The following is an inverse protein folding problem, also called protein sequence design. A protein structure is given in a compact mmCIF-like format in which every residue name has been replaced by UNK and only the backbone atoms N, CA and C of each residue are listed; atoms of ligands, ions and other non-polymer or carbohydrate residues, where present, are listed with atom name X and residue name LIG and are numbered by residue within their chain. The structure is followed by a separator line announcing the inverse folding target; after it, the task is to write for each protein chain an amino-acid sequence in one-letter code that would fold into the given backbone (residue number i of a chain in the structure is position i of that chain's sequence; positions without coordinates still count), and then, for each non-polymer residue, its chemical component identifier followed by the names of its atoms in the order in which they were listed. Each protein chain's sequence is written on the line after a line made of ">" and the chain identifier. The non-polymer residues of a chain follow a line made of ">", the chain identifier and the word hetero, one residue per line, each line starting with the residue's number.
data_IF_136413168869
#
_entry.id   IF_136413168869
#
_cell.length_a   1.000
_cell.length_b   1.000
_cell.length_c   1.000
_cell.angle_alpha   90.00
_cell.angle_beta   90.00
_cell.angle_gamma   90.00
#
_symmetry.space_group_name_H-M   'P 1'
#
loop_
_entity.id
_entity.type
_entity.pdbx_description
1 polymer ?
#
# COMPACT_ATOMS: atom_id res chain seq x y z
N UNK A 1 -19.11 -11.17 -3.54
CA UNK A 1 -18.41 -12.06 -3.38
C UNK A 1 -17.85 -12.66 -5.06
N UNK A 2 -17.15 -12.49 -5.64
CA UNK A 2 -16.75 -13.31 -6.69
C UNK A 2 -16.49 -14.59 -6.47
N UNK A 3 -17.39 -15.93 -6.89
CA UNK A 3 -16.90 -16.94 -6.81
C UNK A 3 -15.40 -17.33 -7.20
N UNK A 4 -14.75 -18.30 -6.55
CA UNK A 4 -13.69 -18.63 -6.63
C UNK A 4 -13.61 -20.07 -7.29
N UNK A 5 -13.46 -19.82 -8.72
CA UNK A 5 -13.52 -21.01 -9.78
C UNK A 5 -12.47 -22.00 -9.34
N UNK A 6 -13.29 -23.04 -8.76
CA UNK A 6 -12.13 -24.59 -8.81
C UNK A 6 -11.50 -24.86 -10.33
N UNK A 7 -9.94 -24.73 -10.18
CA UNK A 7 -8.88 -25.02 -11.41
C UNK A 7 -8.84 -26.41 -11.35
N UNK A 8 -8.62 -27.04 -12.60
CA UNK A 8 -8.32 -28.24 -12.96
C UNK A 8 -6.73 -28.46 -13.22
N UNK A 9 -6.07 -27.52 -13.43
CA UNK A 9 -4.50 -27.37 -13.62
C UNK A 9 -3.85 -26.17 -12.75
N UNK A 10 -2.35 -26.42 -12.65
CA UNK A 10 -1.72 -25.38 -12.68
C UNK A 10 -1.70 -24.30 -13.21
N UNK A 11 -1.70 -24.39 -14.55
CA UNK A 11 -1.85 -23.29 -15.36
C UNK A 11 -3.28 -22.05 -14.99
N UNK A 12 -4.45 -22.98 -15.00
CA UNK A 12 -5.50 -21.87 -14.76
C UNK A 12 -6.04 -21.53 -13.42
N UNK A 13 -4.20 -22.13 -12.34
CA UNK A 13 -4.48 -21.35 -11.07
C UNK A 13 -3.76 -20.32 -11.09
N UNK A 14 -2.56 -20.13 -11.86
CA UNK A 14 -2.03 -19.12 -12.47
C UNK A 14 -2.38 -18.32 -13.40
N UNK A 15 -2.98 -18.25 -14.15
CA UNK A 15 -4.37 -17.47 -14.78
C UNK A 15 -4.99 -16.88 -13.63
N UNK A 16 -5.67 -16.88 -12.73
CA UNK A 16 -6.69 -16.64 -11.88
C UNK A 16 -5.73 -15.81 -10.99
N UNK A 17 -4.37 -16.21 -10.33
CA UNK A 17 -3.29 -15.03 -9.61
C UNK A 17 -3.21 -14.04 -10.36
N UNK A 18 -2.73 -13.97 -12.07
CA UNK A 18 -2.71 -13.07 -12.98
C UNK A 18 -3.39 -11.80 -12.88
N UNK A 19 -4.71 -12.74 -12.89
CA UNK A 19 -5.91 -11.61 -12.85
C UNK A 19 -6.32 -11.12 -11.44
N UNK A 20 -5.92 -11.51 -10.73
CA UNK A 20 -6.14 -11.06 -9.34
C UNK A 20 -4.61 -10.04 -9.42
N UNK A 21 -3.74 -10.01 -10.06
CA UNK A 21 -2.87 -9.45 -9.65
C UNK A 21 -2.85 -7.81 -10.33
N UNK A 22 -3.59 -7.84 -10.98
CA UNK A 22 -3.72 -6.78 -12.09
C UNK A 22 -4.94 -6.22 -11.30
N UNK A 23 -6.01 -6.64 -10.31
CA UNK A 23 -6.68 -5.85 -10.05
C UNK A 23 -6.27 -5.45 -8.45
N UNK A 24 -5.49 -6.22 -7.81
CA UNK A 24 -4.46 -5.54 -6.77
C UNK A 24 -3.57 -4.46 -7.17
N UNK A 25 -2.74 -4.23 -8.28
CA UNK A 25 -1.72 -3.43 -8.92
C UNK A 25 -2.74 -2.38 -9.21
N UNK A 26 -3.87 -2.48 -9.44
CA UNK A 26 -4.81 -1.13 -9.85
C UNK A 26 -5.05 -0.76 -9.09
N UNK A 27 -5.68 -1.25 -7.89
CA UNK A 27 -6.14 -0.79 -6.54
C UNK A 27 -4.48 -0.46 -5.75
N UNK A 28 -3.72 -0.60 -5.71
CA UNK A 28 -2.26 -0.18 -4.75
C UNK A 28 -2.04 1.55 -5.63
N UNK A 29 -2.72 1.36 -7.33
CA UNK A 29 -2.12 2.56 -7.89
C UNK A 29 -2.95 3.92 -7.05
N UNK A 30 -4.53 3.42 -7.19
CA UNK A 30 -5.52 3.96 -6.81
C UNK A 30 -5.45 4.49 -5.36
N UNK A 31 -5.01 4.00 -4.37
CA UNK A 31 -4.56 3.86 -2.81
C UNK A 31 -3.33 5.02 -2.98
N UNK A 32 -2.27 4.33 -3.58
CA UNK A 32 -0.99 5.51 -3.80
C UNK A 32 -1.64 7.11 -4.71
N UNK A 33 -2.85 7.12 -5.18
CA UNK A 33 -2.84 8.64 -5.60
C UNK A 33 -3.47 9.35 -4.57
N UNK A 34 -4.43 8.55 -3.52
CA UNK A 34 -4.81 9.35 -2.18
C UNK A 34 -3.90 9.63 -1.21
N UNK A 35 -2.66 8.97 -0.92
CA UNK A 35 -1.40 9.41 -0.59
C UNK A 35 -0.57 10.75 -1.25
N UNK A 36 -0.72 10.36 -2.36
CA UNK A 36 -0.18 11.66 -2.65
C UNK A 36 -0.99 13.07 -2.66
N UNK A 37 -2.40 12.70 -2.82
CA UNK A 37 -3.36 13.80 -1.95
C UNK A 37 -3.12 14.05 -0.86
N UNK A 38 -2.85 13.21 0.33
CA UNK A 38 -3.04 13.33 1.30
C UNK A 38 -1.53 14.68 1.91
N UNK A 39 -0.61 13.90 1.09
CA UNK A 39 0.67 15.15 0.93
C UNK A 39 0.81 16.60 0.69
N UNK A 40 -0.62 16.76 -0.18
CA UNK A 40 -0.77 18.26 -0.16
C UNK A 40 -1.46 19.04 1.01
N UNK A 41 -1.92 18.19 1.99
CA UNK A 41 -2.60 18.90 2.97
C UNK A 41 -1.49 18.81 4.17
N UNK A 42 -0.33 18.38 3.95
CA UNK A 42 0.52 18.69 5.40
C UNK A 42 1.37 19.74 5.28
N UNK A 43 1.28 20.39 6.29
CA UNK A 43 1.65 21.86 6.39
C UNK A 43 3.06 21.98 6.81
N UNK A 44 4.06 20.89 6.54
CA UNK A 44 5.57 20.67 6.66
C UNK A 44 5.99 19.04 5.89
N UNK A 45 6.97 18.71 5.60
CA UNK A 45 7.32 17.88 4.68
C UNK A 45 7.76 16.82 6.11
N UNK A 46 8.23 17.22 7.25
CA UNK A 46 8.32 16.50 8.66
C UNK A 46 6.91 15.89 9.44
N UNK A 47 6.03 15.89 8.81
CA UNK A 47 4.66 15.41 9.38
C UNK A 47 4.32 13.52 8.26
N UNK A 48 5.44 12.91 9.39
CA UNK A 48 5.79 11.94 9.12
C UNK A 48 4.33 11.34 9.30
N UNK A 49 3.60 9.83 8.70
CA UNK A 49 2.26 9.43 8.98
C UNK A 49 2.31 9.46 10.43
N UNK A 50 1.32 9.65 11.40
CA UNK A 50 1.38 9.68 12.70
C UNK A 50 1.60 8.31 13.18
N UNK A 51 2.25 7.84 14.19
CA UNK A 51 2.25 6.40 14.60
C UNK A 51 1.02 5.65 14.60
N UNK A 52 -0.05 6.71 15.25
CA UNK A 52 -1.53 6.12 15.42
C UNK A 52 -2.27 5.98 14.34
N UNK A 53 -1.71 6.93 13.46
CA UNK A 53 -2.71 6.29 11.88
C UNK A 53 -2.22 5.13 11.33
N UNK A 54 -1.29 4.69 11.45
CA UNK A 54 -0.64 3.76 10.92
C UNK A 54 -1.11 2.60 12.09
N UNK A 55 -1.22 2.35 13.02
CA UNK A 55 -1.89 1.26 13.74
C UNK A 55 -3.34 1.30 13.65
N UNK A 56 -3.95 2.24 13.94
CA UNK A 56 -5.43 2.32 13.18
C UNK A 56 -5.77 1.28 11.82
N UNK A 57 -5.06 1.42 10.69
CA UNK A 57 -4.91 1.47 9.73
C UNK A 57 -4.64 -0.07 9.73
N UNK A 58 -3.97 -0.88 10.63
CA UNK A 58 -3.23 -2.44 10.36
C UNK A 58 -4.73 -2.80 11.44
N UNK A 59 -5.03 -2.24 12.19
CA UNK A 59 -6.62 -2.82 13.11
C UNK A 59 -7.41 -2.53 12.39
N UNK A 60 -7.54 -1.70 11.91
CA UNK A 60 -9.01 -2.05 10.45
C UNK A 60 -8.49 -3.10 9.35
N UNK A 61 -7.38 -3.35 8.88
CA UNK A 61 -7.31 -4.69 7.95
C UNK A 61 -7.06 -5.93 8.60
N UNK A 62 -6.76 -6.21 9.73
CA UNK A 62 -6.98 -7.30 10.79
C UNK A 62 -7.98 -7.57 10.79
N UNK A 63 -9.03 -7.14 11.08
CA UNK A 63 -10.69 -7.15 10.97
C UNK A 63 -11.26 -7.20 9.91
N UNK A 64 -10.46 -6.55 8.84
CA UNK A 64 -11.24 -6.97 7.42
C UNK A 64 -10.51 -8.30 7.13
N UNK A 65 -9.49 -9.15 7.54
CA UNK A 65 -8.95 -9.91 7.09
C UNK A 65 -9.62 -11.37 7.66
N UNK A 66 -10.23 -10.97 8.76
CA UNK A 66 -10.86 -12.00 9.50
C UNK A 66 -12.77 -11.95 8.79
N UNK A 67 -12.83 -10.96 8.70
CA UNK A 67 -14.09 -10.87 8.02
C UNK A 67 -14.31 -11.41 6.40
N UNK A 68 -13.53 -11.40 6.28
CA UNK A 68 -13.32 -12.02 4.80
C UNK A 68 -12.46 -13.06 4.36
N UNK A 69 -12.08 -13.85 5.79
CA UNK A 69 -11.47 -14.99 5.60
C UNK A 69 -10.57 -15.29 4.79
N UNK A 70 -9.75 -14.30 5.44
CA UNK A 70 -7.70 -14.10 4.66
C UNK A 70 -7.02 -14.52 5.54
N UNK A 71 -5.73 -14.52 5.52
CA UNK A 71 -5.08 -15.24 6.35
C UNK A 71 -4.62 -13.54 6.94
N UNK A 72 -4.41 -13.61 8.65
CA UNK A 72 -4.44 -12.41 9.19
C UNK A 72 -2.77 -11.79 8.85
N UNK A 73 -1.69 -12.87 9.29
CA UNK A 73 -0.44 -12.81 8.83
C UNK A 73 -0.28 -12.24 7.64
N UNK A 74 -0.40 -13.09 6.27
CA UNK A 74 -0.11 -12.84 5.18
C UNK A 74 -0.81 -10.91 5.01
N UNK A 75 -2.34 -10.84 5.94
CA UNK A 75 -3.20 -9.41 5.24
C UNK A 75 -1.49 -8.27 6.04
N UNK A 76 -1.33 -8.31 7.15
CA UNK A 76 -0.78 -7.54 8.16
C UNK A 76 0.75 -7.12 8.00
N UNK A 77 1.39 -8.84 7.50
CA UNK A 77 2.71 -7.98 6.62
C UNK A 77 2.74 -7.89 4.95
N UNK A 78 1.44 -7.60 4.29
CA UNK A 78 1.53 -6.92 3.30
C UNK A 78 0.80 -5.44 3.33
N UNK A 79 0.39 -5.53 4.52
CA UNK A 79 -0.10 -4.21 4.57
C UNK A 79 1.21 -2.96 5.08
N UNK A 80 1.86 -3.32 5.92
CA UNK A 80 2.90 -3.32 6.38
C UNK A 80 4.00 -2.55 5.37
N UNK A 81 4.47 -3.38 4.21
CA UNK A 81 5.59 -3.49 3.62
C UNK A 81 4.74 -2.40 2.94
N UNK A 82 3.39 -1.82 2.44
CA UNK A 82 2.81 -1.89 1.27
C UNK A 82 2.56 0.08 1.93
N UNK A 83 2.96 0.07 3.45
CA UNK A 83 2.52 1.72 4.17
C UNK A 83 3.89 1.66 3.60
N UNK A 84 4.92 1.06 4.67
CA UNK A 84 6.40 1.12 4.96
C UNK A 84 7.05 2.01 3.21
N UNK A 85 6.69 1.16 2.13
CA UNK A 85 7.18 1.96 0.01
C UNK A 85 6.39 3.06 0.29
N UNK A 86 5.19 3.78 0.58
CA UNK A 86 4.07 4.60 0.35
C UNK A 86 5.53 6.05 0.91
N UNK A 87 5.23 5.52 2.13
CA UNK A 87 6.30 6.53 3.12
C UNK A 87 7.66 6.90 2.50
N UNK A 88 8.35 5.49 1.76
CA UNK A 88 9.26 5.99 0.96
C UNK A 88 9.19 6.64 -0.32
N UNK A 89 8.08 6.75 -0.77
CA UNK A 89 8.08 6.73 -1.75
C UNK A 89 7.46 8.59 -2.33
N UNK A 90 7.11 8.99 -0.59
CA UNK A 90 6.42 10.35 -0.40
C UNK A 90 7.94 10.85 -0.64
N UNK A 91 8.87 10.42 0.69
CA UNK A 91 9.91 11.21 1.10
C UNK A 91 10.88 11.58 -0.42
N UNK A 92 10.98 10.50 -1.16
CA UNK A 92 11.70 10.25 -2.46
C UNK A 92 10.92 11.56 -3.56
N UNK A 93 9.68 11.99 -3.50
CA UNK A 93 8.97 12.72 -4.35
C UNK A 93 9.41 13.81 -3.62
N UNK A 94 9.67 14.33 -2.18
CA UNK A 94 9.85 15.25 -1.58
C UNK A 94 11.15 15.73 -1.99
N UNK A 95 12.25 14.94 -1.50
CA UNK A 95 13.38 15.22 -1.87
C UNK A 95 14.12 15.80 -3.34
N UNK A 96 13.09 15.09 -4.42
CA UNK A 96 13.01 15.75 -5.87
C UNK A 96 12.42 17.09 -5.96
N UNK A 97 11.84 17.66 -5.19
CA UNK A 97 10.97 19.31 -5.16
C UNK A 97 12.15 19.64 -4.42
N UNK A 98 12.48 19.49 -3.67
CA UNK A 98 13.69 20.23 -2.55
C UNK A 98 15.41 19.98 -2.94
N UNK A 99 15.73 19.82 -3.77
CA UNK A 99 17.26 19.62 -4.12
C UNK A 99 18.13 20.14 -2.50
N UNK A 100 19.03 19.54 -2.43
CA UNK A 100 20.12 20.21 -0.98
C UNK A 100 21.00 21.07 -2.20
N UNK A 101 20.80 21.99 -1.45
CA UNK A 101 21.99 23.42 -1.64
C UNK A 101 23.07 22.93 -2.10
N UNK A 102 23.59 22.89 -3.29
CA UNK A 102 25.38 22.44 -3.49
C UNK A 102 26.03 23.12 -2.53
N UNK A 103 26.48 22.62 -1.76
CA UNK A 103 27.63 22.42 -0.86
C UNK A 103 28.86 23.82 -1.39
N UNK A 104 29.25 24.74 -0.61
CA UNK A 104 30.22 25.77 -1.06
C UNK A 104 31.38 24.41 -0.91
N UNK A 105 32.18 24.76 -2.31
CA UNK A 105 33.51 24.26 -1.96
C UNK A 105 34.49 25.33 -1.16
#
# INVERSE_FOLDING_TARGET
>A
MTRIAQCASMAEVRHNIDRLDRQLVALIAERGAYVRQAAGFKKSAEEVPAPQRVAQVLAKVDALAVELGADPGVVDATWRAMIAAFIDAERLAQAALHPPSPQPH
#
